data_IF_847769016334
#
_entry.id   IF_847769016334
#
_cell.length_a   1.000
_cell.length_b   1.000
_cell.length_c   1.000
_cell.angle_alpha   90.00
_cell.angle_beta   90.00
_cell.angle_gamma   90.00
#
_symmetry.space_group_name_H-M   'P 1'
#
loop_
_entity.id
_entity.type
_entity.pdbx_description
1 polymer ?
#
# COMPACT_ATOMS: atom_id res chain seq x y z
N UNK A 1 7.74 -3.40 0.49
CA UNK A 1 7.71 -2.13 0.86
C UNK A 1 6.51 -1.67 0.79
N UNK A 2 6.26 -0.59 2.23
CA UNK A 2 4.55 -0.08 2.01
C UNK A 2 4.51 1.41 2.20
N UNK A 3 4.21 2.46 1.60
CA UNK A 3 4.31 3.87 1.54
C UNK A 3 2.57 4.21 2.46
N UNK A 4 2.78 4.96 3.45
CA UNK A 4 1.43 5.54 4.18
C UNK A 4 1.44 6.96 3.45
N UNK A 5 1.19 7.14 2.36
CA UNK A 5 1.32 8.60 1.81
C UNK A 5 -0.09 9.51 1.98
N UNK A 6 -0.04 9.97 2.53
CA UNK A 6 -0.60 11.37 3.84
C UNK A 6 -0.66 12.65 2.91
N UNK A 7 -1.66 12.98 2.47
CA UNK A 7 -1.46 14.38 1.93
C UNK A 7 -1.93 15.43 3.30
N UNK A 8 -1.84 17.02 2.72
CA UNK A 8 -2.32 18.32 3.26
C UNK A 8 -3.29 18.31 4.22
N UNK A 9 -4.54 17.18 3.39
CA UNK A 9 -6.04 17.16 3.72
C UNK A 9 -6.09 16.22 4.29
N UNK A 10 -5.23 15.30 4.95
CA UNK A 10 -5.24 13.90 5.96
C UNK A 10 -6.40 13.11 5.39
N UNK A 11 -5.91 12.82 3.82
CA UNK A 11 -6.08 11.57 2.96
C UNK A 11 -4.94 10.49 2.77
N UNK A 12 -5.40 9.60 2.64
CA UNK A 12 -4.17 8.47 2.74
C UNK A 12 -4.81 7.56 1.26
N UNK A 13 -4.00 7.93 0.35
CA UNK A 13 -3.63 7.13 -0.92
C UNK A 13 -3.98 6.02 -0.92
N UNK A 14 -4.74 4.99 -1.65
CA UNK A 14 -4.71 3.81 -1.72
C UNK A 14 -4.67 3.70 -3.60
N UNK A 15 -4.09 2.51 -3.78
CA UNK A 15 -4.29 1.61 -4.94
C UNK A 15 -5.47 0.32 -4.91
N UNK A 16 -6.19 0.20 -6.02
CA UNK A 16 -7.11 -0.61 -6.11
C UNK A 16 -6.29 -1.81 -7.46
N UNK A 17 -6.48 -2.57 -6.21
CA UNK A 17 -5.74 -4.11 -7.40
C UNK A 17 -6.39 -5.00 -7.61
N UNK A 18 -6.21 -5.90 -8.06
CA UNK A 18 -6.63 -7.21 -8.42
C UNK A 18 -6.12 -8.48 -8.80
N UNK A 19 -6.68 -9.40 -9.14
CA UNK A 19 -6.57 -10.62 -9.34
C UNK A 19 -6.95 -11.07 -10.41
N UNK A 20 -6.29 -11.07 -11.67
CA UNK A 20 -7.07 -10.95 -13.10
C UNK A 20 -7.55 -12.60 -13.41
N UNK A 21 -6.65 -13.51 -12.25
CA UNK A 21 -7.11 -14.87 -12.54
C UNK A 21 -8.45 -15.57 -12.30
N UNK A 22 -9.45 -14.34 -11.55
CA UNK A 22 -10.58 -14.65 -10.86
C UNK A 22 -11.19 -13.96 -11.68
N UNK A 23 -13.16 -14.47 -11.57
CA UNK A 23 -14.09 -13.97 -12.33
C UNK A 23 -14.14 -12.19 -11.52
N UNK A 24 -15.05 -11.35 -11.97
CA UNK A 24 -14.57 -10.14 -11.55
C UNK A 24 -15.95 -10.18 -10.22
N UNK A 25 -17.07 -10.95 -10.21
CA UNK A 25 -18.22 -11.12 -9.12
C UNK A 25 -17.60 -11.80 -7.82
N UNK A 26 -16.04 -12.85 -8.15
CA UNK A 26 -15.45 -13.08 -7.17
C UNK A 26 -15.15 -12.05 -6.24
N UNK A 27 -15.64 -12.33 -4.36
CA UNK A 27 -15.39 -11.33 -3.61
C UNK A 27 -14.19 -11.08 -3.18
N UNK A 28 -13.19 -11.98 -3.90
CA UNK A 28 -12.10 -12.14 -3.26
C UNK A 28 -11.03 -11.30 -4.67
N UNK A 29 -11.97 -11.11 -6.19
CA UNK A 29 -11.01 -10.07 -7.02
C UNK A 29 -10.22 -9.36 -6.90
N UNK A 30 -10.80 -7.94 -5.95
CA UNK A 30 -10.26 -6.67 -5.72
C UNK A 30 -9.74 -6.26 -4.66
N UNK A 31 -9.01 -5.33 -3.86
CA UNK A 31 -9.03 -4.94 -2.56
C UNK A 31 -7.97 -3.71 -2.65
N UNK A 32 -8.06 -2.70 -1.88
CA UNK A 32 -7.27 -1.97 -1.91
C UNK A 32 -6.35 -1.65 -0.70
N UNK A 33 -5.48 -1.13 -1.32
CA UNK A 33 -3.82 -1.24 -0.71
C UNK A 33 -3.08 -0.26 -0.83
N UNK A 34 -1.66 0.24 -0.12
CA UNK A 34 -1.35 1.26 0.09
C UNK A 34 0.04 1.23 -1.37
N UNK A 35 0.34 2.23 -1.64
CA UNK A 35 1.27 2.19 -2.57
C UNK A 35 2.68 1.57 -2.03
N UNK A 36 3.60 1.04 -3.19
CA UNK A 36 4.82 0.74 -3.16
C UNK A 36 5.11 -1.13 -3.29
N UNK A 37 5.98 -1.35 -3.58
CA UNK A 37 6.17 -2.83 -4.42
C UNK A 37 7.42 -3.55 -3.45
N UNK A 38 8.53 -4.13 -4.62
CA UNK A 38 9.56 -4.99 -4.19
C UNK A 38 10.83 -3.52 -4.05
N UNK A 39 11.86 -4.51 -3.15
CA UNK A 39 12.89 -4.08 -2.84
C UNK A 39 13.80 -4.34 -3.80
N UNK A 40 14.26 -3.61 -4.43
CA UNK A 40 15.62 -4.33 -5.90
C UNK A 40 16.75 -4.79 -5.03
N UNK A 41 17.63 -5.58 -5.78
CA UNK A 41 18.59 -5.72 -5.41
C UNK A 41 20.13 -4.62 -4.94
N UNK A 42 20.20 -4.41 -3.85
CA UNK A 42 21.05 -3.12 -3.74
C UNK A 42 20.55 -1.71 -3.16
N UNK A 43 18.71 -2.19 -3.53
CA UNK A 43 18.17 -0.90 -2.53
C UNK A 43 17.82 -1.34 -1.12
N UNK A 44 17.42 -0.01 -0.69
CA UNK A 44 16.99 0.01 0.98
C UNK A 44 15.52 0.25 0.81
N UNK A 45 14.71 0.25 2.01
CA UNK A 45 13.35 0.49 1.97
C UNK A 45 13.07 1.92 1.09
N UNK A 46 13.69 2.83 1.85
CA UNK A 46 13.49 4.51 1.99
C UNK A 46 14.25 4.70 0.23
N UNK A 47 14.89 3.64 -0.51
CA UNK A 47 15.52 4.58 -1.95
C UNK A 47 14.26 3.41 -2.83
N UNK A 48 13.58 2.04 -2.20
CA UNK A 48 12.64 1.51 -2.62
C UNK A 48 11.37 2.69 -2.72
N UNK A 49 10.93 3.12 -2.01
CA UNK A 49 9.90 3.92 -1.21
C UNK A 49 9.95 5.43 -2.72
N UNK A 50 11.26 6.09 -2.71
CA UNK A 50 10.93 7.40 -3.62
C UNK A 50 11.00 6.46 -5.28
N UNK A 51 11.39 5.65 -5.06
CA UNK A 51 11.51 4.74 -6.80
C UNK A 51 9.91 4.34 -6.88
N UNK A 52 9.58 3.85 -5.99
CA UNK A 52 8.05 3.41 -6.07
C UNK A 52 7.00 4.48 -6.10
N UNK A 53 6.80 5.78 -5.19
CA UNK A 53 6.00 6.81 -5.21
C UNK A 53 6.29 7.55 -6.84
N UNK A 54 7.63 7.33 -7.13
CA UNK A 54 7.50 8.54 -8.38
C UNK A 54 6.96 7.28 -9.97
N UNK A 55 6.95 6.17 -9.92
CA UNK A 55 6.55 5.14 -10.87
C UNK A 55 5.35 5.14 -10.21
N UNK A 56 4.25 4.75 -9.55
CA UNK A 56 2.91 4.68 -9.06
C UNK A 56 2.13 5.57 -9.23
N UNK A 57 2.79 6.86 -8.83
CA UNK A 57 1.95 7.98 -8.75
C UNK A 57 2.53 9.49 -9.24
N UNK A 58 3.96 9.66 -9.82
CA UNK A 58 4.24 10.49 -10.20
C UNK A 58 5.18 11.15 -9.31
N UNK A 59 4.82 11.42 -8.08
CA UNK A 59 5.06 11.93 -6.86
C UNK A 59 6.37 11.86 -6.78
N UNK A 60 6.86 12.98 -7.09
CA UNK A 60 8.83 13.25 -6.64
C UNK A 60 9.53 13.25 -5.23
N UNK A 61 9.68 12.89 -4.60
CA UNK A 61 10.63 12.94 -3.04
C UNK A 61 12.05 12.49 -2.81
N UNK A 62 12.42 12.97 -1.90
CA UNK A 62 13.46 12.46 -1.69
C UNK A 62 13.97 11.47 -0.22
N UNK A 63 15.08 10.96 -0.17
CA UNK A 63 15.08 10.02 1.44
C UNK A 63 15.17 10.84 1.96
N UNK A 64 14.95 12.33 2.59
CA UNK A 64 15.14 13.32 4.14
C UNK A 64 13.44 13.12 3.99
N UNK A 65 11.99 12.77 3.43
CA UNK A 65 10.58 12.74 3.39
C UNK A 65 10.18 11.20 3.60
N UNK A 66 10.70 11.22 3.91
CA UNK A 66 10.27 8.82 4.09
C UNK A 66 10.65 9.00 5.32
N UNK A 67 9.91 8.41 6.01
CA UNK A 67 9.95 8.64 7.17
C UNK A 67 9.65 6.65 7.91
N UNK A 68 10.20 6.63 9.20
CA UNK A 68 9.81 5.19 9.69
C UNK A 68 10.88 4.46 9.87
N UNK A 69 11.29 3.55 9.92
CA UNK A 69 9.73 2.47 9.41
C UNK A 69 8.52 2.47 10.33
N UNK A 70 7.30 2.62 10.40
CA UNK A 70 6.19 2.32 10.80
C UNK A 70 5.84 1.11 11.82
N UNK A 71 5.63 0.31 10.79
CA UNK A 71 5.63 -1.05 10.81
C UNK A 71 6.48 -2.00 10.25
N UNK A 72 6.66 -3.22 10.70
CA UNK A 72 7.25 -4.44 10.18
C UNK A 72 6.06 -5.68 10.14
N UNK A 73 5.70 -6.06 9.04
CA UNK A 73 5.08 -7.43 9.23
C UNK A 73 4.82 -8.79 8.14
N UNK A 74 5.53 -9.93 8.43
CA UNK A 74 5.32 -10.72 7.70
C UNK A 74 4.27 -11.10 7.29
N UNK A 75 3.71 -10.91 6.02
CA UNK A 75 2.51 -11.41 5.07
C UNK A 75 2.63 -12.37 4.11
N UNK A 76 1.58 -13.30 4.08
CA UNK A 76 1.33 -14.19 3.33
C UNK A 76 0.28 -13.94 2.15
N UNK A 77 0.72 -13.40 1.27
CA UNK A 77 -0.43 -12.94 0.04
C UNK A 77 -0.78 -14.56 -0.96
N UNK A 78 -1.54 -14.79 -0.59
CA UNK A 78 -2.22 -15.53 -1.73
C UNK A 78 -3.05 -15.53 -3.02
N UNK A 79 -2.78 -15.56 -4.01
CA UNK A 79 -3.16 -15.11 -5.39
C UNK A 79 -3.68 -16.10 -6.11
N UNK A 80 -4.73 -16.45 -7.34
CA UNK A 80 -5.16 -17.30 -7.46
C UNK A 80 -3.89 -17.76 -8.99
N UNK A 81 -2.84 -17.32 -8.87
CA UNK A 81 -1.81 -18.16 -9.49
C UNK A 81 -0.63 -18.34 -9.06
N UNK A 82 -0.48 -18.02 -7.38
CA UNK A 82 0.87 -17.53 -6.68
C UNK A 82 0.66 -17.50 -4.95
N UNK A 83 1.12 -18.07 -4.23
CA UNK A 83 1.43 -17.77 -3.02
C UNK A 83 2.74 -17.04 -2.95
N UNK A 84 2.59 -15.87 -2.23
CA UNK A 84 4.30 -14.72 -2.05
C UNK A 84 4.02 -14.34 -0.66
N UNK A 85 5.04 -15.24 0.22
CA UNK A 85 5.51 -14.73 1.42
C UNK A 85 6.55 -13.67 1.81
N UNK A 86 6.18 -12.36 1.92
CA UNK A 86 6.91 -11.46 2.34
C UNK A 86 6.89 -10.90 3.62
N UNK A 87 7.79 -10.07 3.75
CA UNK A 87 8.06 -8.43 4.87
C UNK A 87 7.85 -7.72 4.24
N UNK A 88 6.19 -7.12 4.52
CA UNK A 88 6.30 -5.40 4.41
C UNK A 88 6.94 -4.53 5.52
N UNK A 89 7.54 -3.87 4.95
CA UNK A 89 7.93 -2.82 5.94
C UNK A 89 7.13 -1.45 5.55
N UNK A 90 6.45 -0.65 6.27
CA UNK A 90 5.73 0.12 6.38
C UNK A 90 6.53 1.80 6.68
N UNK A 91 6.28 2.58 5.57
CA UNK A 91 6.70 4.31 5.95
C UNK A 91 5.93 4.64 5.56
N UNK A 92 6.10 6.32 6.28
CA UNK A 92 5.18 7.29 5.95
C UNK A 92 5.90 8.45 4.96
N UNK A 93 5.32 8.91 4.01
CA UNK A 93 5.46 10.15 3.81
C UNK A 93 4.26 10.75 4.06
N UNK A 94 4.68 12.23 3.77
CA UNK A 94 3.74 13.45 3.98
C UNK A 94 4.01 14.54 2.73
N UNK A 95 3.00 14.98 1.71
CA UNK A 95 2.64 15.66 0.96
C UNK A 95 2.00 16.27 0.68
N UNK A 96 1.79 17.92 -0.28
CA UNK A 96 0.86 18.50 -0.63
C UNK A 96 -0.45 17.83 -1.52
N UNK A 97 -1.61 18.10 -1.05
CA UNK A 97 -2.42 17.03 -2.18
C UNK A 97 -2.10 17.58 -3.44
N UNK A 98 -2.06 16.66 -4.25
CA UNK A 98 -1.85 16.33 -5.61
C UNK A 98 -2.59 15.39 -6.65
N UNK A 99 -2.82 15.76 -7.84
CA UNK A 99 -3.35 14.63 -8.67
C UNK A 99 -2.27 13.42 -9.28
N UNK A 100 -2.76 11.57 -8.68
CA UNK A 100 -1.82 10.86 -8.92
C UNK A 100 -1.70 10.51 -10.71
N UNK A 101 -0.17 10.49 -11.07
CA UNK A 101 -0.02 10.57 -12.17
C UNK A 101 0.26 9.13 -12.22
N UNK A 102 -0.31 8.31 -13.09
CA UNK A 102 -0.03 6.20 -13.13
C UNK A 102 1.03 5.91 -14.32
N UNK A 103 1.05 7.01 -15.78
CA UNK A 103 1.70 6.95 -16.56
C UNK A 103 2.97 6.15 -16.38
N UNK A 104 3.60 5.83 -15.10
CA UNK A 104 4.45 5.19 -14.75
C UNK A 104 4.61 3.88 -14.65
N UNK A 105 3.30 3.92 -14.84
CA UNK A 105 2.98 1.95 -14.07
C UNK A 105 3.54 1.18 -15.34
N UNK A 106 4.23 -0.51 -14.86
CA UNK A 106 4.89 -1.23 -15.84
C UNK A 106 3.44 -1.94 -16.58
N UNK A 107 3.54 -2.87 -17.53
CA UNK A 107 2.77 -3.78 -17.96
C UNK A 107 1.73 -4.41 -16.92
N UNK A 108 2.37 -4.55 -16.37
CA UNK A 108 1.39 -5.85 -15.06
C UNK A 108 0.98 -5.19 -14.23
N UNK A 109 1.12 -4.24 -13.71
CA UNK A 109 0.42 -2.86 -13.09
C UNK A 109 -1.02 -2.32 -14.17
N UNK A 110 -0.43 -2.08 -15.08
CA UNK A 110 -1.46 -1.37 -16.26
C UNK A 110 -2.62 -2.80 -16.24
N UNK A 111 -2.76 -3.44 -15.70
CA UNK A 111 -3.41 -5.26 -16.27
C UNK A 111 -3.89 -5.56 -14.73
N UNK A 112 -3.60 -4.89 -13.35
CA UNK A 112 -3.70 -5.55 -11.95
C UNK A 112 -4.61 -4.17 -11.49
N UNK A 113 -3.80 -2.87 -11.75
CA UNK A 113 -4.81 -2.25 -11.07
C UNK A 113 -6.24 -1.73 -11.87
N UNK A 114 -6.68 -1.32 -11.05
CA UNK A 114 -8.29 -0.88 -11.66
C UNK A 114 -8.42 0.90 -11.48
N UNK A 115 -7.58 1.15 -10.14
CA UNK A 115 -7.15 2.76 -9.98
C UNK A 115 -7.17 3.03 -8.58
N UNK A 116 -6.96 4.31 -8.26
CA UNK A 116 -6.50 5.35 -6.86
C UNK A 116 -7.68 6.00 -6.50
N UNK A 117 -7.53 6.08 -5.22
CA UNK A 117 -8.38 6.67 -4.50
C UNK A 117 -8.24 7.49 -3.67
N UNK A 118 -7.81 8.82 -2.83
CA UNK A 118 -7.20 9.54 -1.58
C UNK A 118 -8.78 9.33 -0.71
N UNK A 119 -8.28 8.62 0.40
CA UNK A 119 -9.08 7.80 1.44
C UNK A 119 -9.26 9.34 2.59
N UNK A 120 -10.26 9.86 3.01
CA UNK A 120 -10.38 9.74 4.50
C UNK A 120 -10.63 9.01 5.45
N UNK A 121 -10.27 9.25 6.97
CA UNK A 121 -10.43 8.56 7.77
C UNK A 121 -11.74 7.89 7.82
N UNK A 122 -12.64 9.14 7.52
CA UNK A 122 -14.22 8.31 7.42
C UNK A 122 -14.71 7.89 6.26
N UNK A 123 -14.16 7.67 5.25
CA UNK A 123 -14.30 6.17 3.95
C UNK A 123 -13.91 5.64 4.72
N UNK A 124 -12.59 5.46 5.00
CA UNK A 124 -12.02 3.95 5.23
C UNK A 124 -12.90 3.14 6.70
N UNK A 125 -13.36 3.91 7.48
CA UNK A 125 -13.92 3.14 8.41
C UNK A 125 -15.54 2.85 8.15
N UNK A 126 -16.00 3.62 7.07
CA UNK A 126 -17.31 3.23 6.62
C UNK A 126 -17.74 2.45 5.21
N UNK A 127 -16.43 1.96 4.57
CA UNK A 127 -16.38 0.63 3.38
C UNK A 127 -16.28 -0.63 3.67
N UNK A 128 -17.35 -0.99 2.90
CA UNK A 128 -17.40 -2.46 2.81
C UNK A 128 -16.38 -3.18 1.70
N UNK A 129 -15.59 -2.75 1.31
CA UNK A 129 -14.24 -3.00 0.32
C UNK A 129 -13.69 -3.51 0.72
N UNK A 130 -12.71 -4.69 0.75
CA UNK A 130 -11.69 -5.40 1.08
C UNK A 130 -10.63 -4.05 0.98
N UNK A 131 -10.20 -4.15 1.83
CA UNK A 131 -8.00 -2.85 2.27
C UNK A 131 -7.49 -3.92 2.77
N UNK A 132 -6.39 -3.69 2.17
CA UNK A 132 -5.22 -4.67 2.89
C UNK A 132 -4.17 -3.47 3.64
N UNK A 133 -3.58 -3.63 4.62
CA UNK A 133 -3.90 -4.88 5.64
C UNK A 133 -5.34 -4.21 5.97
N UNK A 134 -5.90 -5.71 6.90
CA UNK A 134 -7.15 -5.48 7.02
C UNK A 134 -7.25 -4.04 8.43
N UNK A 135 -6.31 -4.25 9.12
CA UNK A 135 -5.49 -3.19 10.14
C UNK A 135 -5.36 -1.71 10.22
N UNK A 136 -5.17 -1.24 8.49
CA UNK A 136 -4.59 -0.24 7.82
C UNK A 136 -4.68 1.05 8.73
N UNK A 137 -6.55 1.36 9.12
CA UNK A 137 -6.80 2.13 9.97
C UNK A 137 -6.10 2.74 11.74
N UNK A 138 -5.60 1.55 11.66
CA UNK A 138 -4.73 1.84 12.92
C UNK A 138 -3.57 2.18 12.75
N UNK A 139 -3.14 1.03 11.95
CA UNK A 139 -1.28 1.60 11.17
C UNK A 139 -1.07 3.31 10.79
N UNK A 140 -2.02 3.77 10.13
CA UNK A 140 -2.51 4.94 9.74
C UNK A 140 -2.70 6.16 10.66
N UNK A 141 -3.35 5.40 11.95
CA UNK A 141 -3.21 6.21 13.12
C UNK A 141 -2.57 6.65 14.32
N UNK A 142 -1.33 5.31 14.29
CA UNK A 142 -0.04 5.39 14.72
C UNK A 142 0.75 5.96 13.81
N UNK A 143 0.59 6.21 12.76
CA UNK A 143 1.53 6.93 12.04
C UNK A 143 1.31 8.42 12.16
N UNK A 144 0.80 8.84 12.53
CA UNK A 144 0.46 9.97 13.71
C UNK A 144 1.00 10.26 14.82
N UNK A 145 1.67 9.27 15.05
CA UNK A 145 2.68 9.52 16.27
C UNK A 145 3.94 9.14 16.02
N UNK A 146 5.33 9.30 15.65
CA UNK A 146 6.04 8.89 15.86
C UNK A 146 7.03 7.79 17.19
N UNK A 147 6.26 8.13 18.50
CA UNK A 147 6.66 7.91 19.78
C UNK A 147 6.17 6.39 19.94
N UNK A 148 5.06 5.83 18.81
CA UNK A 148 4.45 4.72 18.87
C UNK A 148 5.46 3.57 17.92
N UNK A 149 6.79 4.19 17.19
CA UNK A 149 7.34 3.35 15.97
C UNK A 149 8.26 2.70 16.51
N UNK A 150 8.63 1.71 15.65
CA UNK A 150 7.89 0.58 14.87
C UNK A 150 7.00 0.18 15.77
N UNK A 151 5.59 -0.15 15.73
CA UNK A 151 4.28 -0.85 15.62
C UNK A 151 4.88 -2.45 15.73
N UNK A 152 5.01 -3.49 16.16
CA UNK A 152 4.68 -4.97 16.11
C UNK A 152 3.46 -5.44 16.12
N UNK A 153 3.29 -5.94 15.00
CA UNK A 153 2.20 -6.56 14.30
C UNK A 153 2.14 -7.79 13.83
N UNK A 154 1.05 -8.81 14.63
CA UNK A 154 1.15 -9.74 14.50
C UNK A 154 1.61 -10.39 12.62
N UNK A 155 1.82 -11.40 12.37
CA UNK A 155 1.69 -12.08 10.63
C UNK A 155 0.45 -12.29 10.71
N UNK A 156 0.61 -11.60 9.03
CA UNK A 156 -1.09 -11.95 8.53
C UNK A 156 -1.43 -12.62 7.55
N UNK A 157 -2.63 -13.44 7.21
CA UNK A 157 -2.63 -13.84 5.46
C UNK A 157 -3.95 -13.08 5.10
N UNK A 158 -3.60 -12.90 3.82
CA UNK A 158 -4.21 -11.95 2.54
C UNK A 158 -4.45 -12.99 1.73
N UNK A 159 -5.77 -13.27 1.09
CA UNK A 159 -5.72 -14.10 -0.09
C UNK A 159 -6.93 -13.34 -0.79
N UNK A 160 -7.20 -13.48 -2.30
CA UNK A 160 -7.78 -13.27 -3.12
C UNK A 160 -8.59 -14.98 -3.28
N UNK A 161 -8.08 -15.60 -3.00
CA UNK A 161 -8.91 -17.56 -3.13
C UNK A 161 -8.54 -18.34 -1.28
N UNK A 162 -10.04 -18.44 -1.24
CA UNK A 162 -10.20 -19.74 0.31
C UNK A 162 -9.13 -19.83 0.40
N UNK A 163 -8.56 -20.19 1.77
CA UNK A 163 -7.09 -20.70 2.03
C UNK A 163 -7.94 -22.90 2.72
#
# INVERSE_FOLDING_TARGET
>A
MRVLLVDDRERLLLMHDSDQGLPREHPGFSWWMTPGGGIDPGEDVVAAAVRELREETGLVVTAADVRGPVASVRVVHGYSDKVIDSHDTYVLVRAAAFDVDTAGFTADEQQTVLGQHWWTRAELDATAETVWPGNLAELWDAAGDPRRWPLGLPAVEESSVPA
#
